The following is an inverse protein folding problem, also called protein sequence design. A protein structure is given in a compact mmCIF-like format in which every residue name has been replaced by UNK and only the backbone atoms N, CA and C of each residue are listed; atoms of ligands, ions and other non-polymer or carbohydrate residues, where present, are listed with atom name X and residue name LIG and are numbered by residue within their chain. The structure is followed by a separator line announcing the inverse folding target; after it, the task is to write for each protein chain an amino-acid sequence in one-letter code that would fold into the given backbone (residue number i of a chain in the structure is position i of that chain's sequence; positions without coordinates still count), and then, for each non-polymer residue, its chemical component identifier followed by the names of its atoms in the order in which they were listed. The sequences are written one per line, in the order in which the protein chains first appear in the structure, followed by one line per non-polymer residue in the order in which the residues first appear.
data_IF_060414526528
#
_entry.id   IF_060414526528
#
_cell.length_a   1.000
_cell.length_b   1.000
_cell.length_c   1.000
_cell.angle_alpha   90.00
_cell.angle_beta   90.00
_cell.angle_gamma   90.00
#
_symmetry.space_group_name_H-M   'P 1'
#
loop_
_entity.id
_entity.type
_entity.pdbx_description
1 polymer ?
#
# COMPACT_ATOMS: atom_id res chain seq x y z
N UNK A 1 -30.25 -0.36 4.48
CA UNK A 1 -29.25 -1.33 5.80
C UNK A 1 -28.66 -2.27 4.36
N UNK A 2 -27.34 -2.52 4.41
CA UNK A 2 -26.38 -2.19 4.51
C UNK A 2 -25.77 -2.06 3.18
N UNK A 3 -24.87 -1.59 2.60
CA UNK A 3 -23.62 -1.79 1.49
C UNK A 3 -22.15 -1.19 2.30
N UNK A 4 -22.27 -2.20 3.10
CA UNK A 4 -20.91 -3.10 3.64
C UNK A 4 -19.79 -3.04 2.38
N UNK A 5 -19.69 -2.31 1.19
CA UNK A 5 -18.83 -2.28 0.15
C UNK A 5 -17.34 -2.17 0.83
N UNK A 6 -17.00 -3.17 1.05
CA UNK A 6 -15.20 -3.15 1.04
C UNK A 6 -14.91 -2.55 -0.51
N UNK A 7 -14.32 -1.43 -0.33
CA UNK A 7 -14.49 -1.17 -1.45
C UNK A 7 -12.80 -1.39 -1.74
N UNK A 8 -12.79 -2.56 -2.25
CA UNK A 8 -11.00 -3.04 -2.78
C UNK A 8 -10.90 -1.84 -3.83
N UNK A 9 -9.53 -1.21 -3.66
CA UNK A 9 -8.75 -0.42 -4.49
C UNK A 9 -7.52 -0.75 -4.78
N UNK A 10 -6.76 -0.34 -5.78
CA UNK A 10 -5.88 -0.33 -6.30
C UNK A 10 -5.27 0.64 -6.15
N UNK A 11 -3.65 1.16 -5.79
CA UNK A 11 -3.04 1.79 -5.52
C UNK A 11 -1.93 1.55 -6.35
N UNK A 12 -1.47 2.58 -6.79
CA UNK A 12 -0.26 3.05 -7.47
C UNK A 12 0.90 3.61 -6.58
N UNK A 13 2.40 3.41 -6.16
CA UNK A 13 3.06 4.02 -5.40
C UNK A 13 4.70 3.64 -5.28
N UNK A 14 5.23 4.21 -4.50
CA UNK A 14 6.08 3.95 -4.08
C UNK A 14 6.47 3.46 -2.33
N UNK A 15 7.07 2.50 -2.41
CA UNK A 15 7.33 1.47 -0.93
C UNK A 15 8.31 2.54 -0.13
N UNK A 16 7.88 3.46 0.74
CA UNK A 16 8.50 3.81 1.77
C UNK A 16 8.40 3.38 3.06
N UNK A 17 9.81 3.70 3.64
CA UNK A 17 10.23 2.91 5.22
C UNK A 17 9.36 4.36 6.15
N UNK A 18 8.13 3.83 7.00
CA UNK A 18 7.53 4.78 7.94
C UNK A 18 8.16 3.87 9.33
N UNK A 19 9.08 4.85 10.14
CA UNK A 19 9.18 4.61 11.25
C UNK A 19 7.50 4.68 12.14
N UNK A 20 6.76 3.94 11.99
CA UNK A 20 5.31 4.24 13.50
C UNK A 20 5.07 3.31 13.81
N UNK A 21 5.68 2.66 14.56
CA UNK A 21 5.39 1.82 16.38
C UNK A 21 4.70 2.16 17.34
N UNK A 22 3.26 2.19 16.67
CA UNK A 22 1.86 2.62 17.60
C UNK A 22 1.29 1.46 17.74
N UNK A 23 1.36 0.59 18.76
CA UNK A 23 0.32 -0.71 18.56
C UNK A 23 -0.25 -1.46 18.14
N UNK A 24 0.94 -2.05 17.68
CA UNK A 24 0.55 -3.82 17.54
C UNK A 24 -0.20 -3.95 16.17
N UNK A 25 -0.48 -3.78 14.87
CA UNK A 25 -0.93 -4.38 13.56
C UNK A 25 -0.29 -3.32 12.53
N UNK A 26 0.61 -2.20 12.05
CA UNK A 26 0.89 -1.82 11.07
C UNK A 26 2.37 -1.80 11.05
N UNK A 27 2.91 -2.67 9.73
CA UNK A 27 4.09 -2.64 9.23
C UNK A 27 5.04 -1.28 9.43
N UNK A 28 5.87 -1.30 9.09
CA UNK A 28 7.52 0.22 8.87
C UNK A 28 6.88 0.99 7.22
N UNK A 29 6.29 0.02 6.86
CA UNK A 29 5.72 0.93 5.41
C UNK A 29 4.94 1.00 5.20
N UNK A 30 4.73 2.30 4.29
CA UNK A 30 3.97 3.21 3.49
C UNK A 30 3.80 2.78 2.21
N UNK A 31 2.98 3.32 1.13
CA UNK A 31 2.63 3.13 -0.34
C UNK A 31 2.49 5.36 -0.57
N UNK A 32 3.27 5.46 -0.74
CA UNK A 32 3.21 7.27 -1.09
C UNK A 32 2.77 7.21 -2.47
N UNK A 33 1.78 8.14 -3.07
CA UNK A 33 1.34 7.95 -4.49
C UNK A 33 2.09 8.89 -5.25
N UNK A 34 2.01 8.93 -6.26
CA UNK A 34 2.61 10.41 -6.91
C UNK A 34 1.22 11.86 -6.74
N UNK A 35 0.24 12.09 -6.26
CA UNK A 35 -0.38 13.04 -5.36
C UNK A 35 0.05 13.37 -4.54
N UNK A 36 1.04 12.14 -3.85
CA UNK A 36 1.29 12.37 -2.09
C UNK A 36 0.62 12.06 -1.34
N UNK A 37 -0.02 11.48 -1.48
CA UNK A 37 -1.23 10.70 -0.32
C UNK A 37 -0.60 8.95 0.36
N UNK A 38 -0.41 9.11 1.19
CA UNK A 38 0.15 8.05 2.16
C UNK A 38 -0.65 6.98 2.81
N UNK A 39 -0.51 5.82 2.50
CA UNK A 39 -1.40 4.52 2.67
C UNK A 39 -0.37 3.71 3.81
N UNK A 40 -1.33 3.69 4.98
CA UNK A 40 -0.08 2.66 5.74
C UNK A 40 -0.35 0.99 5.22
N UNK A 41 0.86 0.11 5.55
CA UNK A 41 0.19 -1.18 5.20
C UNK A 41 0.05 -2.15 6.23
N UNK A 42 -1.16 -2.42 6.36
CA UNK A 42 -1.55 -3.39 7.45
C UNK A 42 -0.83 -4.58 8.20
N UNK A 43 -0.55 -5.44 9.03
CA UNK A 43 0.26 -6.29 9.34
C UNK A 43 0.07 -7.37 8.80
N UNK A 44 -1.64 -8.18 8.65
CA UNK A 44 -2.28 -9.24 8.94
C UNK A 44 -1.76 -10.10 7.03
N UNK A 45 -0.17 -10.57 7.26
CA UNK A 45 0.37 -11.73 6.68
C UNK A 45 1.36 -11.16 5.87
N UNK A 46 1.71 -9.96 5.46
CA UNK A 46 2.24 -9.58 3.98
C UNK A 46 3.66 -8.41 4.36
N UNK A 47 3.35 -7.57 5.19
CA UNK A 47 4.57 -6.52 5.42
C UNK A 47 5.47 -7.21 5.65
N UNK A 48 5.77 -7.95 6.57
CA UNK A 48 7.48 -8.57 6.00
C UNK A 48 7.97 -8.62 4.50
N UNK A 49 6.93 -8.78 3.69
CA UNK A 49 7.41 -9.27 2.40
C UNK A 49 7.94 -7.83 2.04
N UNK A 50 7.05 -6.93 2.40
CA UNK A 50 7.12 -5.52 2.17
C UNK A 50 8.51 -4.59 2.44
N UNK A 51 9.07 -4.88 3.72
CA UNK A 51 10.46 -4.29 4.34
C UNK A 51 11.37 -4.70 3.30
N UNK A 52 11.61 -5.80 2.58
CA UNK A 52 12.61 -6.13 1.66
C UNK A 52 12.67 -4.98 0.19
N UNK A 53 11.42 -4.70 -0.31
CA UNK A 53 10.71 -4.08 -0.97
C UNK A 53 10.79 -2.57 -1.12
N UNK A 54 11.69 -1.45 0.05
CA UNK A 54 11.25 -0.12 0.15
C UNK A 54 12.33 0.28 -0.77
N UNK A 55 11.74 1.36 -1.29
CA UNK A 55 12.24 2.32 -2.04
C UNK A 55 11.76 1.78 -3.91
N UNK A 56 10.92 0.51 -4.45
CA UNK A 56 10.50 0.22 -5.40
C UNK A 56 8.93 0.22 -5.56
N UNK A 57 8.56 0.84 -6.83
CA UNK A 57 7.40 1.22 -7.43
C UNK A 57 6.52 -0.31 -7.29
N UNK A 58 5.25 0.33 -6.86
CA UNK A 58 4.10 -1.31 -6.38
C UNK A 58 2.53 -0.57 -6.61
N UNK A 59 1.96 -1.67 -7.79
CA UNK A 59 0.66 -2.08 -7.46
C UNK A 59 0.02 -2.71 -6.41
N UNK A 60 -0.54 -2.18 -5.49
CA UNK A 60 -1.17 -2.96 -4.43
C UNK A 60 -2.49 -2.81 -4.44
N UNK A 61 -3.17 -3.56 -4.63
CA UNK A 61 -4.79 -3.71 -4.82
C UNK A 61 -5.03 -4.56 -3.44
N UNK A 62 -6.47 -4.17 -2.43
CA UNK A 62 -6.83 -3.91 -1.35
C UNK A 62 -7.97 -3.43 -0.60
N UNK A 63 -8.15 -3.59 0.64
CA UNK A 63 -9.01 -2.57 1.34
C UNK A 63 -8.76 -1.72 1.72
N UNK A 64 -9.29 -0.50 1.56
CA UNK A 64 -8.99 0.73 2.17
C UNK A 64 -9.42 1.29 3.18
N UNK A 65 -9.12 1.76 4.77
CA UNK A 65 -9.27 2.31 5.70
C UNK A 65 -8.66 3.45 6.38
N UNK A 66 -9.95 3.99 6.87
CA UNK A 66 -9.03 5.41 7.61
C UNK A 66 -9.27 4.87 8.61
N UNK A 67 -7.61 5.91 9.37
CA UNK A 67 -7.75 5.32 11.28
C UNK A 67 -8.59 6.43 11.91
N UNK A 68 -8.77 6.56 13.18
CA UNK A 68 -8.91 7.41 13.81
C UNK A 68 -8.48 8.50 14.03
N UNK A 69 -6.67 8.47 13.32
CA UNK A 69 -6.64 9.86 13.56
C UNK A 69 -6.51 10.57 12.11
N UNK A 70 -6.99 9.87 11.03
CA UNK A 70 -7.33 10.59 9.56
C UNK A 70 -6.08 10.02 8.81
N UNK A 71 -5.28 8.92 9.33
CA UNK A 71 -4.19 8.15 7.91
C UNK A 71 -4.76 7.15 7.55
N UNK A 72 -4.46 6.93 6.07
CA UNK A 72 -5.30 5.92 5.32
C UNK A 72 -4.09 4.47 5.53
N UNK A 73 -5.02 3.77 5.86
CA UNK A 73 -4.76 2.33 5.43
C UNK A 73 -5.30 1.00 4.88
N UNK A 74 -4.15 0.44 4.34
CA UNK A 74 -4.61 -0.33 2.72
C UNK A 74 -3.89 -1.71 3.76
N UNK A 75 -5.18 -2.59 4.01
CA UNK A 75 -4.71 -3.98 3.63
C UNK A 75 -4.92 -4.62 2.35
N UNK A 76 -3.50 -4.72 2.17
CA UNK A 76 -3.06 -5.22 0.90
C UNK A 76 -3.50 -6.32 0.27
N UNK A 77 -4.64 -7.48 -0.42
CA UNK A 77 -4.78 -8.56 -0.58
C UNK A 77 -3.81 -9.44 -2.01
N UNK A 78 -3.30 -8.32 -2.60
CA UNK A 78 -1.94 -8.51 -3.49
C UNK A 78 -1.35 -7.35 -3.75
N UNK A 79 -0.47 -7.52 -4.88
CA UNK A 79 0.65 -6.39 -4.73
C UNK A 79 1.69 -7.31 -6.46
N UNK A 80 2.05 -6.12 -7.13
CA UNK A 80 2.98 -6.23 -8.18
C UNK A 80 4.34 -5.17 -7.96
N UNK A 81 5.04 -5.66 -8.32
CA UNK A 81 6.64 -5.22 -8.16
C UNK A 81 6.41 -4.21 -9.55
N UNK A 82 6.52 -3.30 -9.82
CA UNK A 82 6.89 -2.05 -11.00
C UNK A 82 8.02 -1.86 -10.98
N UNK A 83 8.86 -2.82 -12.22
CA UNK A 83 10.28 -2.20 -12.39
C UNK A 83 10.31 -1.31 -12.39
N UNK A 84 11.68 -0.09 -11.98
CA UNK A 84 11.91 0.66 -12.47
C UNK A 84 12.20 1.41 -13.63
N UNK A 85 12.33 0.16 -14.69
CA UNK A 85 11.73 -0.27 -16.24
C UNK A 85 10.80 -0.59 -17.09
N UNK A 86 9.43 -0.30 -15.75
CA UNK A 86 8.18 -0.66 -16.49
C UNK A 86 7.75 1.06 -17.12
N UNK A 87 8.75 1.63 -18.04
CA UNK A 87 8.38 2.31 -18.89
C UNK A 87 7.65 1.66 -19.37
N UNK A 88 6.26 2.47 -19.69
CA UNK A 88 4.93 1.93 -20.44
C UNK A 88 5.64 2.16 -22.25
N UNK A 89 6.55 1.28 -22.77
CA UNK A 89 6.53 0.76 -24.20
C UNK A 89 6.06 -0.35 -24.35
N UNK A 90 5.54 -0.86 -25.32
CA UNK A 90 5.36 -1.73 -26.24
C UNK A 90 3.74 -2.58 -25.95
N UNK A 91 2.88 -1.90 -26.15
CA UNK A 91 2.01 -2.91 -27.47
C UNK A 91 2.24 -2.22 -28.70
N UNK A 92 2.43 -3.13 -29.55
CA UNK A 92 2.60 -2.69 -30.82
C UNK A 92 1.94 -2.64 -31.52
#
# INVERSE_FOLDING_TARGET
MEINKKSERTIRGVLIPVNRRKNDDVIEVAIETIDGEIYLVSQNGKGEKFRGLTHHNVLATGSVSITKHGDFVIKVKKYTLLSADDDFEQYV
#
